data_IF_221261473767
#
_entry.id   IF_221261473767
#
_cell.length_a   1.000
_cell.length_b   1.000
_cell.length_c   1.000
_cell.angle_alpha   90.00
_cell.angle_beta   90.00
_cell.angle_gamma   90.00
#
_symmetry.space_group_name_H-M   'P 1'
#
loop_
_entity.id
_entity.type
_entity.pdbx_description
1 polymer ?
#
# COMPACT_ATOMS: atom_id res chain seq x y z
N UNK A 1 13.43 -17.58 -5.28
CA UNK A 1 12.65 -17.20 -4.15
C UNK A 1 12.72 -15.26 -4.03
N UNK A 2 11.74 -14.46 -3.79
CA UNK A 2 11.45 -13.16 -4.45
C UNK A 2 12.73 -12.65 -3.77
N UNK A 3 13.14 -11.98 -4.64
CA UNK A 3 14.46 -10.63 -4.04
C UNK A 3 14.17 -9.61 -4.29
N UNK A 4 13.90 -8.98 -3.02
CA UNK A 4 13.60 -7.40 -2.84
C UNK A 4 14.47 -6.72 -3.69
N UNK A 5 15.78 -6.74 -4.09
CA UNK A 5 16.53 -5.91 -4.86
C UNK A 5 15.88 -6.19 -6.51
N UNK A 6 15.56 -7.49 -6.68
CA UNK A 6 14.99 -7.59 -8.15
C UNK A 6 13.41 -7.02 -8.36
N UNK A 7 12.72 -6.46 -7.65
CA UNK A 7 11.46 -6.21 -7.28
C UNK A 7 11.58 -4.70 -7.39
N UNK A 8 12.30 -4.12 -6.50
CA UNK A 8 13.00 -2.63 -6.51
C UNK A 8 13.07 -2.02 -8.21
N UNK A 9 14.05 -2.93 -8.95
CA UNK A 9 14.81 -2.87 -10.30
C UNK A 9 13.65 -2.61 -11.14
N UNK A 10 12.80 -3.74 -11.23
CA UNK A 10 11.53 -3.78 -11.85
C UNK A 10 11.02 -2.80 -11.84
N UNK A 11 10.73 -2.21 -10.41
CA UNK A 11 9.94 -0.62 -10.25
C UNK A 11 10.87 0.29 -10.53
N UNK A 12 12.13 0.68 -10.65
CA UNK A 12 12.73 1.34 -10.78
C UNK A 12 12.80 1.67 -12.12
N UNK A 13 12.96 0.75 -12.99
CA UNK A 13 12.66 0.55 -14.59
C UNK A 13 11.11 1.17 -15.41
N UNK A 14 10.33 1.02 -14.40
CA UNK A 14 9.06 1.23 -14.75
C UNK A 14 8.51 2.70 -14.18
N UNK A 15 8.96 3.23 -13.68
CA UNK A 15 8.45 4.25 -12.51
C UNK A 15 8.11 5.76 -13.13
N UNK A 16 8.45 6.17 -14.42
CA UNK A 16 8.30 7.33 -14.74
C UNK A 16 7.05 6.83 -15.71
N UNK A 17 7.01 5.78 -16.64
CA UNK A 17 5.81 5.41 -17.04
C UNK A 17 4.61 5.21 -16.33
N UNK A 18 4.95 4.39 -15.18
CA UNK A 18 3.60 4.50 -14.17
C UNK A 18 3.24 5.89 -13.43
N UNK A 19 4.37 6.62 -13.64
CA UNK A 19 3.62 7.86 -12.53
C UNK A 19 2.73 8.62 -13.91
N UNK A 20 2.82 8.45 -15.04
CA UNK A 20 2.07 9.31 -15.83
C UNK A 20 0.66 8.52 -16.54
N UNK A 21 0.54 6.88 -16.11
CA UNK A 21 -0.17 5.94 -16.37
C UNK A 21 -1.77 6.78 -15.70
N UNK A 22 -2.69 6.39 -16.05
CA UNK A 22 -4.01 7.10 -16.18
C UNK A 22 -4.59 5.79 -14.69
N UNK A 23 -5.36 6.56 -13.31
CA UNK A 23 -6.01 5.75 -12.79
C UNK A 23 -7.13 4.91 -13.41
N UNK A 24 -7.55 3.60 -13.62
CA UNK A 24 -8.31 3.00 -14.60
C UNK A 24 -9.66 3.30 -14.06
N UNK A 25 -9.71 3.21 -12.43
CA UNK A 25 -10.86 3.46 -12.11
C UNK A 25 -11.30 4.79 -11.35
N UNK A 26 -10.89 5.62 -11.64
CA UNK A 26 -10.72 7.27 -10.94
C UNK A 26 -12.20 7.33 -10.05
N UNK A 27 -13.61 6.86 -9.95
CA UNK A 27 -14.28 6.98 -9.02
C UNK A 27 -14.38 5.84 -7.61
N UNK A 28 -13.43 4.94 -8.19
CA UNK A 28 -13.32 3.81 -7.18
C UNK A 28 -12.37 4.00 -6.29
N UNK A 29 -11.44 5.03 -7.30
CA UNK A 29 -10.24 5.48 -5.91
C UNK A 29 -10.76 6.56 -5.18
N UNK A 30 -11.40 7.62 -5.94
CA UNK A 30 -11.67 8.45 -4.86
C UNK A 30 -12.67 8.00 -4.02
N UNK A 31 -13.70 6.93 -4.18
CA UNK A 31 -14.31 7.16 -2.92
C UNK A 31 -13.64 6.13 -1.89
N UNK A 32 -12.48 5.41 -2.52
CA UNK A 32 -11.54 4.55 -1.51
C UNK A 32 -11.00 6.16 -0.60
N UNK A 33 -9.80 7.09 -0.91
CA UNK A 33 -9.63 8.29 -0.25
C UNK A 33 -10.92 8.64 0.42
N UNK A 34 -12.11 8.93 -0.09
CA UNK A 34 -12.81 9.12 0.68
C UNK A 34 -13.06 8.85 2.35
N UNK A 35 -13.54 7.29 2.18
CA UNK A 35 -13.42 6.64 3.04
C UNK A 35 -12.36 6.54 4.42
N UNK A 36 -11.17 6.38 3.26
CA UNK A 36 -9.95 6.92 4.50
C UNK A 36 -9.75 8.03 4.87
N UNK A 37 -10.10 8.83 4.48
CA UNK A 37 -9.77 10.50 5.28
C UNK A 37 -11.39 10.75 6.21
N UNK A 38 -12.37 9.60 5.97
CA UNK A 38 -13.12 9.93 7.39
C UNK A 38 -12.55 8.72 8.86
N UNK A 39 -11.55 8.29 9.27
CA UNK A 39 -10.50 7.69 9.73
C UNK A 39 -9.65 8.06 10.17
N UNK A 40 -9.02 9.22 9.50
CA UNK A 40 -7.80 10.45 10.06
C UNK A 40 -8.53 11.36 10.95
N UNK A 41 -7.29 11.99 11.40
CA UNK A 41 -7.38 13.21 12.13
C UNK A 41 -6.36 13.70 11.71
N UNK A 42 -6.60 15.36 12.00
CA UNK A 42 -5.72 16.74 11.56
C UNK A 42 -4.10 16.74 12.36
N UNK A 43 -4.24 15.76 13.60
CA UNK A 43 -3.20 15.46 14.86
C UNK A 43 -2.14 14.20 14.07
N UNK A 44 -2.88 13.34 13.60
CA UNK A 44 -2.27 11.82 13.18
C UNK A 44 -0.97 11.88 12.69
N UNK A 45 0.20 11.15 12.95
CA UNK A 45 1.03 10.99 12.28
C UNK A 45 0.68 9.24 11.59
N UNK A 46 1.33 9.23 9.94
CA UNK A 46 0.10 8.60 9.17
C UNK A 46 1.80 8.07 8.56
N UNK A 47 2.14 6.74 8.67
CA UNK A 47 2.99 5.57 7.52
C UNK A 47 2.69 4.83 6.11
N UNK A 48 2.58 5.42 5.07
CA UNK A 48 2.52 4.33 4.21
C UNK A 48 3.45 3.82 3.65
N UNK A 49 3.39 2.76 3.14
CA UNK A 49 4.03 1.80 2.33
C UNK A 49 3.57 1.24 1.05
N UNK A 50 4.84 1.08 0.34
CA UNK A 50 4.47 0.77 -1.43
C UNK A 50 3.20 2.10 -2.10
N UNK A 51 3.83 3.45 -1.50
CA UNK A 51 3.27 4.67 -1.77
C UNK A 51 3.80 4.79 -3.19
N UNK A 52 4.80 4.51 -4.14
CA UNK A 52 4.72 4.37 -5.17
C UNK A 52 5.52 6.03 -5.41
N UNK A 53 4.40 6.39 -6.64
CA UNK A 53 4.78 7.92 -7.04
C UNK A 53 4.40 9.09 -5.86
N UNK A 54 3.70 8.49 -4.72
CA UNK A 54 3.22 9.22 -4.12
C UNK A 54 1.58 10.45 -4.01
N UNK A 55 1.23 9.55 -4.91
CA UNK A 55 -0.43 10.38 -5.25
C UNK A 55 -1.14 10.11 -4.26
N UNK A 56 -1.14 9.08 -3.47
CA UNK A 56 -2.26 8.70 -2.28
C UNK A 56 -1.62 9.72 -1.21
N UNK A 57 -0.66 9.63 -0.87
CA UNK A 57 -0.07 9.85 0.30
C UNK A 57 -0.02 12.04 -0.04
N UNK A 58 0.11 12.32 -1.16
CA UNK A 58 -0.26 13.88 -1.49
C UNK A 58 -1.80 14.27 -1.41
N UNK A 59 -2.31 13.51 -1.55
CA UNK A 59 -3.77 13.27 -1.99
C UNK A 59 -4.37 13.33 -0.04
N UNK A 60 -3.95 12.34 0.56
CA UNK A 60 -3.89 12.32 1.61
C UNK A 60 -3.31 13.30 3.24
N UNK A 61 -2.31 13.68 2.47
CA UNK A 61 -1.45 14.81 3.11
C UNK A 61 -2.95 15.74 3.80
N UNK A 62 -3.63 16.91 3.69
CA UNK A 62 -4.36 17.31 4.24
C UNK A 62 -5.28 17.44 5.21
N UNK A 63 -5.32 16.03 5.28
CA UNK A 63 -6.01 14.76 6.30
C UNK A 63 -5.18 14.76 7.77
N UNK A 64 -4.12 14.99 8.01
CA UNK A 64 -2.86 14.58 8.81
C UNK A 64 -2.36 15.57 9.00
N UNK A 65 -1.59 15.31 9.93
CA UNK A 65 -0.53 16.29 10.47
C UNK A 65 0.86 16.14 10.33
N UNK A 66 1.09 14.58 9.77
CA UNK A 66 1.90 14.25 9.22
C UNK A 66 2.20 12.75 8.02
N UNK A 67 2.67 12.87 7.36
CA UNK A 67 2.92 11.40 6.47
C UNK A 67 4.34 11.14 6.27
N UNK A 68 4.78 9.53 6.62
CA UNK A 68 5.86 9.36 6.08
C UNK A 68 5.39 8.20 5.34
N UNK A 69 6.13 8.45 3.83
CA UNK A 69 5.94 7.63 2.81
C UNK A 69 6.74 7.04 2.23
N UNK A 70 6.45 5.47 2.11
CA UNK A 70 7.73 5.07 1.40
C UNK A 70 7.49 3.85 0.49
N UNK A 71 8.26 3.21 -0.37
CA UNK A 71 8.48 2.25 -1.77
C UNK A 71 9.83 1.57 -1.09
N UNK A 72 10.30 0.61 -2.01
CA UNK A 72 10.87 -0.31 -2.03
C UNK A 72 12.24 0.69 -3.03
N UNK A 73 11.24 1.67 -4.15
CA UNK A 73 11.57 1.51 -5.64
C UNK A 73 12.69 3.12 -5.04
N UNK A 74 14.12 3.52 -5.35
CA UNK A 74 14.15 4.79 -5.28
C UNK A 74 13.88 5.76 -6.61
N UNK A 75 13.40 5.52 -7.38
CA UNK A 75 13.05 6.31 -8.77
C UNK A 75 11.50 6.44 -8.00
N UNK A 76 10.91 5.60 -7.59
CA UNK A 76 9.47 5.73 -7.41
C UNK A 76 9.50 6.97 -6.43
N UNK A 77 9.78 6.79 -5.02
CA UNK A 77 10.41 7.61 -4.54
C UNK A 77 10.95 9.69 -4.83
N UNK A 78 11.86 9.09 -5.85
CA UNK A 78 12.57 10.81 -6.44
C UNK A 78 11.46 11.13 -7.27
N UNK A 79 10.66 10.61 -7.85
CA UNK A 79 9.17 10.96 -8.66
C UNK A 79 8.00 11.89 -7.33
N UNK A 80 7.80 10.89 -6.51
CA UNK A 80 6.50 11.18 -5.15
C UNK A 80 7.56 12.79 -4.23
N UNK A 81 8.86 12.95 -4.06
CA UNK A 81 9.20 14.06 -4.28
C UNK A 81 9.89 14.60 -5.25
N UNK A 82 9.40 14.98 -6.13
CA UNK A 82 9.50 15.95 -7.27
C UNK A 82 8.02 16.58 -7.19
N UNK A 83 7.28 15.61 -7.14
CA UNK A 83 5.81 15.99 -6.78
C UNK A 83 5.47 16.74 -5.85
N UNK A 84 5.46 16.21 -4.44
CA UNK A 84 5.28 17.13 -3.65
C UNK A 84 6.07 18.51 -3.20
N UNK A 85 7.13 18.32 -4.29
CA UNK A 85 7.56 20.29 -4.26
C UNK A 85 7.45 21.18 -5.35
N UNK A 86 6.36 20.30 -6.49
CA UNK A 86 5.28 21.25 -7.05
C UNK A 86 4.45 21.31 -6.64
N UNK A 87 4.32 20.59 -5.89
CA UNK A 87 2.35 20.73 -5.20
C UNK A 87 2.69 21.67 -4.00
N UNK A 88 3.77 22.16 -3.50
CA UNK A 88 4.43 22.71 -2.37
C UNK A 88 3.99 21.99 -0.99
N UNK A 89 3.74 20.52 -0.97
CA UNK A 89 3.30 19.86 0.27
C UNK A 89 4.42 19.84 0.85
N UNK A 90 4.63 20.39 2.39
CA UNK A 90 5.57 20.26 3.27
C UNK A 90 5.57 19.32 4.37
N UNK A 91 4.06 18.45 4.83
CA UNK A 91 3.81 17.57 5.72
C UNK A 91 3.93 16.25 5.14
N UNK A 92 4.63 15.74 4.11
CA UNK A 92 4.88 14.55 3.02
C UNK A 92 6.94 14.18 3.58
N UNK A 93 7.02 13.47 4.06
CA UNK A 93 8.63 12.51 4.04
C UNK A 93 8.17 11.59 2.96
N UNK A 94 9.18 11.28 2.18
CA UNK A 94 9.12 10.37 1.18
C UNK A 94 10.66 9.56 1.57
N UNK A 95 10.84 8.17 1.58
CA UNK A 95 11.39 7.43 1.92
C UNK A 95 11.69 5.85 1.24
N UNK A 96 12.64 5.43 1.14
CA UNK A 96 13.21 4.20 0.69
C UNK A 96 13.05 3.04 2.18
N UNK A 97 12.41 2.08 2.43
CA UNK A 97 12.21 1.53 3.51
C UNK A 97 10.92 0.40 3.17
N UNK A 98 11.01 -0.42 3.86
CA UNK A 98 9.88 -1.62 3.98
C UNK A 98 10.17 -1.42 5.83
N UNK A 99 8.15 -1.73 5.52
CA UNK A 99 7.88 -2.03 7.36
C UNK A 99 8.13 -2.83 8.58
N UNK A 100 8.69 -3.80 7.76
CA UNK A 100 10.03 -4.51 8.57
C UNK A 100 11.13 -4.57 9.03
N UNK A 101 11.57 -3.25 7.53
CA UNK A 101 13.05 -2.93 8.10
C UNK A 101 12.96 -1.43 8.47
N UNK A 102 12.11 -0.75 8.81
CA UNK A 102 11.68 0.37 9.26
C UNK A 102 12.68 1.16 9.75
N UNK A 103 13.05 2.17 10.22
CA UNK A 103 14.22 2.69 11.03
C UNK A 103 13.36 2.95 11.96
N UNK A 104 11.73 3.40 12.20
CA UNK A 104 11.34 4.28 12.99
C UNK A 104 10.87 3.59 14.54
N UNK A 105 10.47 4.15 15.48
CA UNK A 105 10.73 3.47 16.68
C UNK A 105 9.42 2.92 16.69
N UNK A 106 9.55 1.78 17.47
CA UNK A 106 7.95 1.28 17.87
C UNK A 106 7.09 1.94 18.31
N UNK A 107 5.83 2.15 18.08
CA UNK A 107 4.49 2.65 18.52
C UNK A 107 4.38 3.88 18.10
N UNK A 108 5.16 4.43 16.69
CA UNK A 108 5.70 5.45 16.37
C UNK A 108 4.06 6.55 15.61
N UNK A 109 3.12 5.58 15.00
CA UNK A 109 2.31 6.21 14.22
C UNK A 109 0.83 5.89 14.51
N UNK A 110 -0.10 6.60 14.36
CA UNK A 110 -1.34 6.53 14.31
C UNK A 110 -2.01 5.75 13.29
N UNK A 111 -1.86 6.14 12.02
CA UNK A 111 -2.45 5.33 11.06
C UNK A 111 -1.42 4.66 10.21
N UNK A 112 -1.55 3.34 9.30
CA UNK A 112 -0.77 3.11 8.55
C UNK A 112 -1.57 2.48 7.54
N UNK A 113 -0.99 2.95 5.93
CA UNK A 113 -1.67 2.81 4.92
C UNK A 113 -1.20 2.05 4.18
N UNK A 114 -1.69 1.52 3.16
CA UNK A 114 -1.01 0.02 2.25
C UNK A 114 -1.92 -0.03 1.06
N UNK A 115 -1.96 0.39 0.82
CA UNK A 115 -2.44 0.89 -1.37
C UNK A 115 -2.16 0.13 -2.74
N UNK A 116 -2.50 -0.96 -2.79
CA UNK A 116 -2.70 -1.91 -4.02
C UNK A 116 -0.49 -2.55 -3.85
N UNK A 117 -0.50 -3.28 -2.45
CA UNK A 117 0.98 -3.02 -2.44
C UNK A 117 1.07 -4.04 -1.87
N UNK A 118 0.04 -4.84 -1.03
CA UNK A 118 0.50 -6.34 -0.24
C UNK A 118 0.66 -7.65 -1.46
N UNK A 119 0.02 -7.62 -2.30
CA UNK A 119 -0.14 -8.59 -2.93
C UNK A 119 1.35 -8.85 -4.12
N UNK A 120 2.20 -7.39 -3.62
CA UNK A 120 3.38 -7.62 -4.49
C UNK A 120 4.48 -8.29 -3.29
N UNK A 121 3.99 -8.53 -2.00
CA UNK A 121 4.79 -8.81 -1.08
C UNK A 121 5.32 -10.29 -0.47
N UNK A 122 6.25 -10.49 -0.81
CA UNK A 122 6.87 -11.93 -0.86
C UNK A 122 6.62 -12.14 0.84
N UNK A 123 7.29 -11.45 1.52
CA UNK A 123 7.21 -11.58 3.17
C UNK A 123 6.30 -10.82 3.77
N UNK A 124 4.81 -10.84 3.24
CA UNK A 124 3.59 -10.85 3.87
C UNK A 124 3.38 -10.21 5.17
N UNK A 125 4.12 -11.90 5.88
CA UNK A 125 3.75 -11.51 7.22
C UNK A 125 4.76 -10.96 8.54
N UNK A 126 6.12 -10.42 7.66
CA UNK A 126 7.11 -9.47 8.37
C UNK A 126 6.31 -7.96 7.95
N UNK A 127 5.77 -8.43 6.76
CA UNK A 127 5.47 -6.53 7.01
C UNK A 127 4.44 -6.40 7.56
N UNK A 128 3.54 -7.43 7.90
CA UNK A 128 2.28 -7.00 8.49
C UNK A 128 2.66 -6.95 10.31
N UNK A 129 3.79 -7.96 10.27
CA UNK A 129 4.61 -7.61 11.68
C UNK A 129 4.94 -6.32 11.94
N UNK A 130 5.69 -5.66 11.13
CA UNK A 130 6.41 -4.38 10.69
C UNK A 130 5.11 -3.59 10.88
N UNK A 131 3.90 -3.55 10.13
CA UNK A 131 3.05 -2.10 10.58
C UNK A 131 2.33 -2.47 11.68
N UNK A 132 2.28 -3.72 12.25
CA UNK A 132 2.12 -4.01 13.78
C UNK A 132 2.63 -3.29 14.92
N UNK A 133 3.75 -3.21 14.04
CA UNK A 133 5.27 -2.73 15.49
C UNK A 133 5.30 -1.38 15.30
N UNK A 134 5.12 -0.78 14.44
CA UNK A 134 4.69 0.74 14.08
C UNK A 134 3.69 1.04 14.36
N UNK A 135 2.49 0.87 14.88
CA UNK A 135 1.52 1.51 14.72
C UNK A 135 1.40 2.02 16.73
N UNK A 136 0.58 2.59 17.08
CA UNK A 136 0.68 3.25 18.44
C UNK A 136 -0.72 1.90 18.89
N UNK A 137 -0.95 1.43 20.74
CA UNK A 137 -2.23 1.08 20.61
C UNK A 137 -3.42 1.64 20.42
N UNK A 138 -4.12 0.64 20.08
CA UNK A 138 -5.49 1.10 19.07
C UNK A 138 -5.41 2.06 18.00
N UNK A 139 -4.39 2.09 17.31
CA UNK A 139 -3.97 2.84 15.84
C UNK A 139 -4.60 1.72 14.32
N UNK A 140 -4.85 2.15 13.44
CA UNK A 140 -5.26 1.97 12.38
C UNK A 140 -4.63 1.43 11.53
N UNK A 141 -5.32 0.38 10.85
CA UNK A 141 -4.39 -0.58 9.66
C UNK A 141 -5.06 -0.33 8.77
N UNK A 142 -4.79 0.47 7.33
CA UNK A 142 -6.25 0.55 6.50
C UNK A 142 -5.58 0.36 4.97
N UNK A 143 -5.85 -0.42 4.42
CA UNK A 143 -5.35 -1.44 3.63
C UNK A 143 -6.69 -1.43 1.91
N UNK A 144 -6.13 -1.81 0.91
CA UNK A 144 -6.90 -2.15 -0.60
C UNK A 144 -5.93 -2.84 -1.67
N UNK A 145 -5.95 -3.83 -1.69
CA UNK A 145 -4.90 -4.48 -2.68
C UNK A 145 -6.08 -5.69 -3.48
N UNK A 146 -5.11 -5.87 -4.10
CA UNK A 146 -5.96 -6.86 -5.52
C UNK A 146 -5.49 -8.24 -4.97
N UNK A 147 -6.65 -9.13 -4.65
CA UNK A 147 -6.78 -10.67 -4.00
C UNK A 147 -6.79 -11.47 -5.45
N UNK A 148 -5.84 -11.46 -6.48
CA UNK A 148 -5.57 -12.01 -7.23
C UNK A 148 -6.28 -13.65 -7.04
N UNK A 149 -6.18 -14.38 -6.35
CA UNK A 149 -6.93 -15.53 -5.93
C UNK A 149 -7.96 -15.46 -6.46
N UNK A 150 -8.68 -14.32 -6.08
CA UNK A 150 -10.67 -13.88 -6.97
C UNK A 150 -10.50 -13.78 -8.60
N UNK A 151 -9.22 -13.47 -9.00
CA UNK A 151 -9.53 -12.29 -9.99
C UNK A 151 -9.63 -13.88 -11.47
N UNK A 152 -9.86 -13.41 -12.57
CA UNK A 152 -9.26 -14.49 -13.97
C UNK A 152 -8.52 -15.53 -13.70
N UNK A 153 -7.91 -16.76 -13.63
CA UNK A 153 -7.69 -18.06 -13.39
C UNK A 153 -6.75 -17.86 -14.61
N UNK A 154 -6.94 -17.28 -15.94
CA UNK A 154 -5.74 -17.62 -16.79
C UNK A 154 -4.78 -16.61 -16.14
N UNK A 155 -4.61 -15.73 -15.30
CA UNK A 155 -3.73 -14.41 -14.91
C UNK A 155 -2.61 -15.65 -13.99
N UNK A 156 -2.83 -16.84 -13.61
CA UNK A 156 -2.44 -17.78 -12.79
C UNK A 156 -0.89 -18.47 -13.70
N UNK A 157 -2.17 -18.56 -14.86
CA UNK A 157 -1.00 -19.36 -15.95
C UNK A 157 -0.01 -18.55 -16.96
N UNK A 158 -0.55 -16.94 -16.59
CA UNK A 158 0.20 -15.93 -17.69
C UNK A 158 1.60 -15.48 -16.57
N UNK A 159 1.14 -14.88 -15.32
CA UNK A 159 2.12 -13.95 -14.32
C UNK A 159 3.27 -14.87 -14.45
N UNK A 160 3.35 -16.41 -14.16
CA UNK A 160 4.81 -17.00 -13.81
C UNK A 160 5.53 -17.27 -15.00
N UNK A 161 5.39 -17.06 -16.50
CA UNK A 161 5.98 -17.04 -17.90
C UNK A 161 6.05 -15.38 -18.18
N UNK A 162 5.09 -14.23 -17.59
CA UNK A 162 5.54 -12.81 -17.37
C UNK A 162 6.99 -12.66 -16.33
N UNK A 163 6.63 -13.47 -15.52
CA UNK A 163 7.73 -13.34 -14.34
C UNK A 163 9.23 -13.28 -15.03
N UNK A 164 9.02 -15.18 -15.35
CA UNK A 164 10.14 -15.28 -15.94
C UNK A 164 11.06 -14.95 -17.07
N UNK A 165 10.46 -13.80 -17.81
CA UNK A 165 11.51 -13.15 -18.97
C UNK A 165 11.01 -11.24 -18.54
N UNK A 166 10.94 -11.55 -16.74
CA UNK A 166 11.39 -10.37 -16.22
C UNK A 166 10.23 -8.92 -16.64
N UNK A 167 9.10 -9.41 -16.64
CA UNK A 167 7.96 -8.59 -17.46
C UNK A 167 6.74 -8.24 -16.38
N UNK A 168 6.93 -8.85 -15.62
CA UNK A 168 6.15 -8.94 -13.81
C UNK A 168 6.92 -8.55 -12.92
N UNK A 169 6.65 -8.32 -11.66
CA UNK A 169 6.77 -8.10 -10.51
C UNK A 169 6.45 -9.47 -9.61
N UNK A 170 7.22 -9.61 -8.67
CA UNK A 170 6.65 -10.76 -7.70
C UNK A 170 5.20 -10.65 -7.57
N UNK A 171 4.13 -11.52 -7.52
CA UNK A 171 2.58 -11.68 -7.11
C UNK A 171 2.44 -12.67 -6.61
N UNK A 172 1.95 -12.34 -4.74
CA UNK A 172 0.67 -13.71 -4.73
C UNK A 172 -0.76 -13.76 -4.96
N UNK A 173 -1.01 -15.11 -4.83
CA UNK A 173 -2.42 -14.96 -5.35
C UNK A 173 -3.38 -15.50 -4.01
N UNK A 174 -3.27 -14.56 -3.61
CA UNK A 174 -4.38 -14.19 -2.08
C UNK A 174 -5.68 -14.33 -2.50
N UNK A 175 -6.82 -14.73 -1.69
CA UNK A 175 -8.00 -14.46 -1.45
C UNK A 175 -8.34 -13.50 -0.13
N UNK A 176 -9.46 -12.51 -0.69
CA UNK A 176 -9.92 -11.37 0.61
C UNK A 176 -9.68 -12.09 1.83
N UNK A 177 -10.47 -13.23 2.00
CA UNK A 177 -10.60 -14.05 3.24
C UNK A 177 -9.13 -14.64 4.02
N UNK A 178 -7.87 -15.09 3.13
CA UNK A 178 -6.59 -15.02 3.78
C UNK A 178 -6.22 -14.27 4.34
N UNK A 179 -6.34 -12.59 3.06
CA UNK A 179 -5.76 -11.41 3.92
C UNK A 179 -6.15 -11.32 4.96
N UNK A 180 -7.63 -11.15 5.12
CA UNK A 180 -8.38 -10.91 6.81
C UNK A 180 -7.85 -11.45 7.60
N UNK A 181 -7.57 -13.05 7.33
CA UNK A 181 -7.39 -13.72 8.38
C UNK A 181 -5.74 -13.51 8.96
N UNK A 182 -5.32 -13.43 7.89
CA UNK A 182 -3.73 -13.19 8.33
C UNK A 182 -3.24 -11.97 9.32
N UNK A 183 -4.09 -10.48 8.41
CA UNK A 183 -4.58 -9.38 9.63
C UNK A 183 -4.80 -9.34 10.59
N UNK A 184 -5.87 -10.74 11.31
CA UNK A 184 -6.04 -10.91 12.40
C UNK A 184 -5.38 -11.28 13.25
N UNK A 185 -5.18 -12.29 12.50
CA UNK A 185 -3.57 -13.52 13.12
C UNK A 185 -2.52 -12.90 13.69
N UNK A 186 -2.53 -11.67 12.71
CA UNK A 186 -0.90 -10.79 13.07
C UNK A 186 -1.25 -9.62 14.56
N UNK A 187 -2.58 -10.16 14.99
CA UNK A 187 -3.32 -8.99 16.42
C UNK A 187 -3.39 -7.97 16.19
N UNK A 188 -4.58 -8.09 15.09
CA UNK A 188 -5.86 -6.83 14.40
C UNK A 188 -6.97 -7.10 14.74
N UNK A 189 -7.58 -6.29 14.86
CA UNK A 189 -9.19 -6.41 14.87
C UNK A 189 -9.46 -5.69 13.90
N UNK A 190 -10.59 -6.44 13.15
CA UNK A 190 -11.09 -6.01 11.52
C UNK A 190 -12.12 -5.30 11.99
N UNK A 191 -12.03 -3.55 12.13
CA UNK A 191 -13.07 -2.90 12.08
C UNK A 191 -14.33 -2.58 10.55
N UNK A 192 -13.74 -2.67 10.02
CA UNK A 192 -14.53 -2.41 8.68
C UNK A 192 -13.98 -3.07 7.12
N UNK A 193 -14.98 -3.92 6.76
CA UNK A 193 -14.89 -4.41 5.78
C UNK A 193 -15.64 -3.29 4.12
N UNK A 194 -14.89 -3.20 3.15
CA UNK A 194 -15.51 -2.54 2.06
C UNK A 194 -15.45 -2.64 0.25
N UNK A 195 -15.98 -2.65 -0.57
CA UNK A 195 -15.02 -2.32 -2.32
C UNK A 195 -15.62 -1.34 -2.65
N UNK A 196 -15.07 -0.61 -3.44
CA UNK A 196 -14.91 0.38 -4.18
C UNK A 196 -15.38 1.09 -5.24
N UNK A 197 -14.70 -0.58 -6.46
CA UNK A 197 -15.31 -0.76 -7.05
C UNK A 197 -16.16 0.55 -8.13
N UNK A 198 -16.33 1.27 -9.34
CA UNK A 198 -17.40 2.34 -10.07
C UNK A 198 -18.36 1.15 -10.66
N UNK A 199 -17.37 -0.48 -11.10
CA UNK A 199 -18.14 -1.16 -11.83
C UNK A 199 -17.86 -2.09 -11.79
N UNK A 200 -19.02 -3.39 -11.59
CA UNK A 200 -18.56 -4.59 -11.10
C UNK A 200 -17.97 -5.50 -10.21
N UNK A 201 -17.32 -6.34 -10.33
CA UNK A 201 -17.02 -7.17 -9.00
C UNK A 201 -15.44 -6.40 -8.68
N UNK A 202 -15.40 -6.21 -7.43
CA UNK A 202 -13.76 -5.48 -7.20
C UNK A 202 -13.33 -6.83 -6.42
N UNK A 203 -12.16 -6.89 -7.16
CA UNK A 203 -11.10 -7.78 -6.39
C UNK A 203 -10.65 -7.22 -5.36
N UNK A 204 -10.58 -6.42 -5.05
CA UNK A 204 -9.96 -5.32 -3.95
C UNK A 204 -10.51 -5.12 -2.79
N UNK A 205 -10.23 -5.78 -1.52
CA UNK A 205 -11.17 -5.57 -0.49
C UNK A 205 -10.33 -3.81 0.28
N UNK A 206 -11.35 -3.08 0.23
CA UNK A 206 -11.03 -2.21 1.27
C UNK A 206 -11.09 -2.63 2.19
N UNK A 207 -10.36 -2.24 3.61
CA UNK A 207 -10.22 -3.59 5.22
C UNK A 207 -9.46 -1.83 5.92
N UNK A 208 -10.36 -1.82 7.30
CA UNK A 208 -9.99 -1.22 7.95
C UNK A 208 -9.87 -2.14 9.33
N UNK A 209 -8.56 -2.21 9.91
CA UNK A 209 -8.31 -2.83 11.00
C UNK A 209 -7.53 -2.11 11.86
N UNK A 210 -8.09 -2.15 12.98
CA UNK A 210 -7.21 -1.52 14.69
C UNK A 210 -6.24 -2.37 15.60
N UNK A 211 -5.04 -2.29 16.03
CA UNK A 211 -4.38 -3.03 16.42
C UNK A 211 -5.21 -2.89 17.94
N UNK A 212 -4.79 -4.25 18.44
CA UNK A 212 -5.27 -4.72 19.91
C UNK A 212 -4.19 -5.06 20.51
#
# INVERSE_FOLDING_TARGET
MPNIVNDARFWDRIARKYSTDPIADLDGYERTLERTRHYLRRDDVAFEFGCGTGTTALKLAPSVGHIVATDISGEMIAIAREKASAEGCTNVAFEVATPDAAPWPDTSFDVALGFNVLHLVAARQATLQGVHRLLKPGGLFITKTPCVGEMNPLIRLALPLMQLVGKAPYVSFQTGDELEREIAETGFEIVERARHASRGKDPRPFIVARKI
#
